data_IF_594539715327
#
_entry.id   IF_594539715327
#
_cell.length_a   1.000
_cell.length_b   1.000
_cell.length_c   1.000
_cell.angle_alpha   90.00
_cell.angle_beta   90.00
_cell.angle_gamma   90.00
#
_symmetry.space_group_name_H-M   'P 1'
#
loop_
_entity.id
_entity.type
_entity.pdbx_description
1 polymer ?
#
# COMPACT_ATOMS: atom_id res chain seq x y z
N UNK A 1 10.98 25.14 -6.35
CA UNK A 1 9.74 24.97 -6.37
C UNK A 1 9.34 24.17 -7.39
N UNK A 2 8.69 22.93 -7.64
CA UNK A 2 8.88 22.01 -8.96
C UNK A 2 7.39 22.66 -9.37
N UNK A 3 7.20 22.97 -11.03
CA UNK A 3 5.72 23.18 -11.23
C UNK A 3 5.35 22.43 -11.72
N UNK A 4 3.71 21.91 -11.51
CA UNK A 4 2.91 20.69 -11.50
C UNK A 4 1.92 21.06 -13.08
N UNK A 5 2.95 21.95 -13.82
CA UNK A 5 2.15 22.05 -14.89
C UNK A 5 2.86 21.66 -16.24
N UNK A 6 4.45 21.43 -15.79
CA UNK A 6 5.22 20.95 -16.42
C UNK A 6 5.86 19.23 -16.71
N UNK A 7 4.53 18.59 -15.88
CA UNK A 7 4.63 17.40 -15.90
C UNK A 7 4.57 16.39 -17.55
N UNK A 8 5.84 15.54 -17.71
CA UNK A 8 6.12 15.34 -19.11
C UNK A 8 5.22 13.90 -19.96
N UNK A 9 4.13 13.60 -18.38
CA UNK A 9 3.27 12.41 -19.03
C UNK A 9 1.72 12.99 -19.28
N UNK A 10 1.81 13.97 -20.52
CA UNK A 10 1.00 14.42 -21.21
C UNK A 10 1.25 13.45 -22.54
N UNK A 11 -0.21 13.07 -23.12
CA UNK A 11 -0.58 12.15 -24.35
C UNK A 11 -0.15 12.98 -25.47
N UNK A 12 0.31 12.74 -26.52
CA UNK A 12 0.49 13.62 -27.77
C UNK A 12 -0.74 14.28 -28.58
N UNK A 13 -1.15 15.12 -28.62
CA UNK A 13 -2.29 15.79 -29.32
C UNK A 13 -2.95 14.85 -30.52
N UNK A 14 -4.11 14.01 -30.07
CA UNK A 14 -5.03 13.58 -30.97
C UNK A 14 -4.14 11.68 -30.59
N UNK A 15 -3.83 11.62 -29.48
CA UNK A 15 -3.99 10.18 -28.88
C UNK A 15 -4.26 9.68 -27.96
N UNK A 16 -5.23 10.51 -27.10
CA UNK A 16 -5.71 10.64 -25.88
C UNK A 16 -7.15 9.58 -26.40
N UNK A 17 -6.95 7.97 -25.48
CA UNK A 17 -8.17 7.48 -25.76
C UNK A 17 -9.18 7.81 -25.86
N UNK A 18 -10.30 8.22 -26.91
CA UNK A 18 -11.73 8.26 -26.99
C UNK A 18 -12.79 7.45 -25.98
N UNK A 19 -13.08 8.49 -25.20
CA UNK A 19 -14.01 7.77 -23.77
C UNK A 19 -14.29 6.67 -24.21
N UNK A 20 -13.92 5.20 -22.83
CA UNK A 20 -14.86 4.68 -22.72
C UNK A 20 -13.67 3.21 -22.46
N UNK A 21 -12.34 3.13 -22.57
CA UNK A 21 -11.82 2.20 -21.87
C UNK A 21 -11.47 2.09 -19.96
N UNK A 22 -12.21 1.85 -19.56
CA UNK A 22 -12.24 1.35 -18.11
C UNK A 22 -10.26 0.64 -18.18
N UNK A 23 -9.35 1.74 -17.86
CA UNK A 23 -8.33 0.70 -17.62
C UNK A 23 -8.42 0.66 -16.16
N UNK A 24 -8.80 -0.55 -16.26
CA UNK A 24 -8.67 -1.86 -15.05
C UNK A 24 -7.12 -1.86 -15.04
N UNK A 25 -6.53 -1.23 -13.71
CA UNK A 25 -5.19 -1.03 -13.36
C UNK A 25 -5.38 -2.17 -12.63
N UNK A 26 -4.84 -3.74 -13.56
CA UNK A 26 -4.96 -5.14 -12.84
C UNK A 26 -3.55 -5.07 -12.40
N UNK A 27 -3.29 -4.77 -11.45
CA UNK A 27 -1.83 -5.15 -10.87
C UNK A 27 -1.98 -6.91 -9.94
N UNK A 28 -1.35 -7.49 -11.16
CA UNK A 28 -1.24 -8.83 -10.55
C UNK A 28 0.10 -9.44 -9.67
N UNK A 29 0.06 -8.95 -8.35
CA UNK A 29 1.11 -9.47 -7.48
C UNK A 29 1.19 -10.91 -7.44
N UNK A 30 2.24 -11.81 -7.65
CA UNK A 30 2.24 -13.30 -6.88
C UNK A 30 3.20 -13.13 -5.86
N UNK A 31 2.92 -13.86 -4.97
CA UNK A 31 3.59 -14.05 -3.76
C UNK A 31 3.48 -15.78 -3.12
N UNK A 32 4.89 -15.94 -3.47
CA UNK A 32 5.13 -17.48 -3.20
C UNK A 32 5.06 -17.73 -1.51
N UNK A 33 3.74 -17.62 -1.05
CA UNK A 33 3.88 -18.31 0.91
C UNK A 33 3.84 -19.30 0.82
N UNK A 34 4.76 -19.69 1.10
CA UNK A 34 5.21 -20.78 2.20
C UNK A 34 4.58 -20.72 3.48
N UNK A 35 3.96 -21.59 3.89
CA UNK A 35 3.03 -21.85 5.10
C UNK A 35 4.27 -21.09 6.37
N UNK A 36 5.47 -22.04 5.81
CA UNK A 36 6.90 -21.55 7.08
C UNK A 36 7.37 -20.48 6.60
N UNK A 37 6.89 -19.32 5.81
CA UNK A 37 7.48 -18.06 5.52
C UNK A 37 7.38 -17.16 5.96
N UNK A 38 7.84 -16.13 6.69
CA UNK A 38 7.60 -14.83 7.45
C UNK A 38 6.99 -13.75 6.20
N UNK A 39 6.59 -14.28 4.96
CA UNK A 39 5.66 -13.10 4.05
C UNK A 39 4.64 -13.02 4.27
N UNK A 40 4.03 -11.52 4.85
CA UNK A 40 2.59 -11.57 4.31
C UNK A 40 2.01 -10.55 3.99
N UNK A 41 1.02 -10.61 4.03
CA UNK A 41 0.17 -9.53 2.56
C UNK A 41 -0.98 -8.51 3.18
N UNK A 42 -0.60 -7.29 3.64
CA UNK A 42 -1.89 -5.99 4.17
C UNK A 42 -2.25 -5.65 2.75
N UNK A 43 -3.51 -5.82 2.68
CA UNK A 43 -4.28 -5.11 1.51
C UNK A 43 -4.94 -3.99 1.97
N UNK A 44 -5.40 -2.78 2.05
CA UNK A 44 -6.19 -1.35 2.71
C UNK A 44 -6.78 -0.73 1.21
N UNK A 45 -8.02 -0.02 1.68
CA UNK A 45 -8.43 0.76 1.16
C UNK A 45 -9.08 1.72 1.65
N UNK A 46 -9.42 3.09 1.58
CA UNK A 46 -9.97 3.63 2.46
C UNK A 46 -11.31 4.63 0.96
N UNK A 47 -12.23 5.40 1.54
CA UNK A 47 -12.50 6.52 0.79
C UNK A 47 -12.36 7.62 1.17
N UNK A 48 -11.80 7.96 2.26
CA UNK A 48 -10.70 9.12 2.36
C UNK A 48 -9.60 9.35 2.03
N UNK A 49 -8.42 9.37 3.18
CA UNK A 49 -7.12 10.13 2.13
C UNK A 49 -6.63 8.42 2.36
N UNK A 50 -5.81 8.20 1.28
CA UNK A 50 -4.90 7.29 1.31
C UNK A 50 -3.51 7.38 1.99
N UNK A 51 -3.00 8.77 2.70
CA UNK A 51 -2.10 8.77 3.09
C UNK A 51 -1.97 8.59 4.78
N UNK A 52 -3.34 8.22 5.27
CA UNK A 52 -3.73 7.49 6.61
C UNK A 52 -3.37 6.23 6.79
N UNK A 53 -3.19 5.24 5.36
CA UNK A 53 -3.13 3.98 5.23
C UNK A 53 -1.27 3.96 5.13
N UNK A 54 -0.83 5.06 4.55
CA UNK A 54 0.98 4.81 4.70
C UNK A 54 1.22 5.41 5.63
N UNK A 55 0.85 6.38 6.46
CA UNK A 55 1.43 6.76 7.90
C UNK A 55 1.15 5.99 9.24
N UNK A 56 0.00 4.50 9.02
CA UNK A 56 -0.27 3.44 9.60
C UNK A 56 1.21 2.18 9.71
N UNK A 57 1.45 2.27 7.99
CA UNK A 57 2.36 1.19 7.76
C UNK A 57 3.95 1.65 8.21
N UNK A 58 4.23 3.47 7.86
CA UNK A 58 5.89 3.81 8.88
C UNK A 58 5.34 3.26 10.29
N UNK A 59 4.58 3.84 10.79
CA UNK A 59 4.08 3.52 12.07
C UNK A 59 5.00 2.10 12.93
N UNK A 60 4.12 1.11 12.06
CA UNK A 60 4.35 -0.24 12.24
C UNK A 60 6.22 -0.58 11.83
N UNK A 61 6.37 0.17 11.15
CA UNK A 61 8.29 0.08 10.70
C UNK A 61 9.02 0.50 11.86
N UNK A 62 8.74 1.47 12.30
CA UNK A 62 9.43 2.66 12.87
C UNK A 62 9.39 2.04 14.56
N UNK A 63 8.11 1.10 14.60
CA UNK A 63 8.49 0.50 16.24
C UNK A 63 9.16 -1.25 15.61
N UNK A 64 9.23 -1.64 14.69
CA UNK A 64 9.85 -2.88 13.84
C UNK A 64 9.14 -4.11 14.10
N UNK A 65 7.66 -4.15 13.78
CA UNK A 65 6.59 -5.01 13.67
C UNK A 65 6.93 -5.81 12.06
N UNK A 66 7.25 -5.30 10.94
CA UNK A 66 7.67 -5.94 10.19
C UNK A 66 8.74 -5.20 9.42
N UNK A 67 9.40 -5.81 8.13
CA UNK A 67 9.83 -4.77 7.08
C UNK A 67 9.25 -4.69 5.75
N UNK A 68 9.48 -4.18 5.00
CA UNK A 68 8.68 -3.97 3.48
C UNK A 68 9.63 -4.67 2.83
N UNK A 69 8.93 -5.48 2.02
CA UNK A 69 9.37 -6.08 0.91
C UNK A 69 8.86 -5.39 -0.28
N UNK A 70 7.75 -5.28 -0.70
CA UNK A 70 6.59 -4.33 -1.82
C UNK A 70 5.76 -3.65 -0.84
N UNK A 71 5.69 -2.09 -1.13
CA UNK A 71 4.74 -1.30 -1.05
C UNK A 71 3.71 -0.76 -2.62
N UNK A 72 2.37 -1.01 -2.98
CA UNK A 72 2.06 -0.29 -4.17
C UNK A 72 0.40 0.84 -3.58
N UNK A 73 0.85 2.00 -3.82
CA UNK A 73 0.26 3.17 -3.43
C UNK A 73 -0.72 3.60 -4.52
N UNK A 74 -2.22 3.44 -4.78
CA UNK A 74 -2.63 4.37 -5.25
C UNK A 74 -3.37 5.17 -4.52
N UNK A 75 -5.13 6.03 -5.19
CA UNK A 75 -5.50 6.94 -4.57
C UNK A 75 -6.75 6.28 -3.76
N UNK A 76 -7.11 5.09 -3.84
CA UNK A 76 -7.86 4.60 -3.19
C UNK A 76 -7.31 3.03 -2.02
N UNK A 77 -6.34 2.62 -2.34
CA UNK A 77 -5.56 1.40 -2.09
C UNK A 77 -4.09 1.44 -1.90
N UNK A 78 -3.79 1.09 -0.61
CA UNK A 78 -2.40 0.61 -0.33
C UNK A 78 -2.35 -0.87 -0.31
N UNK A 79 -1.22 -1.90 -0.59
CA UNK A 79 -1.27 -2.65 -0.79
C UNK A 79 0.85 -3.14 -0.26
N UNK A 80 0.60 -3.69 0.50
CA UNK A 80 1.88 -3.70 1.66
C UNK A 80 2.19 -5.51 1.50
N UNK A 81 3.48 -5.59 1.16
CA UNK A 81 3.82 -7.23 0.65
C UNK A 81 4.90 -7.26 2.46
N UNK A 82 5.05 -7.76 3.39
CA UNK A 82 5.79 -7.00 4.23
C UNK A 82 6.33 -8.89 5.03
N UNK A 83 7.64 -8.75 5.58
CA UNK A 83 8.08 -10.10 6.04
C UNK A 83 8.35 -9.95 7.92
N UNK A 84 7.74 -10.74 8.12
CA UNK A 84 8.02 -10.81 9.77
C UNK A 84 7.34 -12.32 10.32
N UNK A 85 8.76 -12.18 11.41
CA UNK A 85 8.95 -13.56 12.29
C UNK A 85 8.21 -13.58 13.23
N UNK A 86 7.52 -12.38 13.17
CA UNK A 86 6.45 -11.66 14.40
C UNK A 86 5.04 -13.04 14.19
N UNK A 87 4.45 -13.43 15.01
CA UNK A 87 3.20 -14.40 14.80
C UNK A 87 2.04 -12.96 14.79
N UNK A 88 1.07 -13.30 14.33
CA UNK A 88 -0.46 -12.67 14.51
C UNK A 88 -0.61 -12.18 15.29
N UNK A 89 -0.81 -13.15 16.50
CA UNK A 89 -1.49 -12.71 17.56
C UNK A 89 -0.17 -11.32 18.12
N UNK A 90 0.67 -11.48 18.06
CA UNK A 90 2.26 -10.79 18.53
C UNK A 90 1.81 -9.66 18.07
N UNK A 91 1.51 -9.44 16.28
CA UNK A 91 1.24 -8.26 15.37
C UNK A 91 -0.13 -7.43 15.88
N UNK A 92 -1.21 -8.40 15.88
CA UNK A 92 -2.61 -7.85 16.68
C UNK A 92 -2.24 -6.90 18.25
N UNK A 93 -1.53 -7.50 18.92
CA UNK A 93 -1.14 -6.83 20.26
C UNK A 93 -0.34 -5.74 19.91
N UNK A 94 0.09 -4.72 18.96
CA UNK A 94 0.75 -4.08 18.51
C UNK A 94 -0.05 -3.09 17.83
N UNK A 95 -1.71 -3.48 17.44
CA UNK A 95 -1.91 -2.66 16.80
C UNK A 95 -1.86 -2.55 15.39
N UNK A 96 -1.60 -4.08 14.99
CA UNK A 96 -1.57 -4.41 13.28
C UNK A 96 -3.66 -4.82 12.86
N UNK A 97 -4.05 -4.72 11.86
CA UNK A 97 -3.49 -3.80 11.14
C UNK A 97 -3.41 -2.08 11.24
N UNK A 98 -4.12 -1.42 11.89
CA UNK A 98 -4.54 -0.44 12.55
C UNK A 98 -4.50 -0.11 13.80
N UNK A 99 -4.05 1.11 14.28
CA UNK A 99 -3.80 1.50 15.64
C UNK A 99 -5.15 1.50 16.17
N UNK A 100 -5.46 1.16 17.17
CA UNK A 100 -6.63 0.93 18.02
C UNK A 100 -6.75 3.17 17.97
N UNK A 101 -7.51 3.30 17.80
CA UNK A 101 -8.23 5.33 18.52
C UNK A 101 -8.09 5.61 19.20
N UNK A 102 -7.62 4.48 20.42
CA UNK A 102 -7.01 5.06 21.74
C UNK A 102 -5.21 4.90 21.76
N UNK A 103 -4.62 4.90 20.89
CA UNK A 103 -2.80 4.31 20.77
C UNK A 103 -2.38 5.89 20.35
N UNK A 104 -1.80 6.29 21.52
CA UNK A 104 -1.36 7.63 21.70
C UNK A 104 -0.17 7.94 20.96
#
# INVERSE_FOLDING_TARGET
TVDPSTNPASWPPGQAPEFGTAIYRVDVTYINLNRDSDFRTLRTGTNSHIHHAVIQVTKHIARGLYQIVSMNVGEYQCIVVMETEKLTDDLMSHGFPWDRNDDP
#
